data_IF_971134969308
#
_entry.id   IF_971134969308
#
_cell.length_a   1.000
_cell.length_b   1.000
_cell.length_c   1.000
_cell.angle_alpha   90.00
_cell.angle_beta   90.00
_cell.angle_gamma   90.00
#
_symmetry.space_group_name_H-M   'P 1'
#
loop_
_entity.id
_entity.type
_entity.pdbx_description
1 polymer ?
#
# COMPACT_ATOMS: atom_id res chain seq x y z
N UNK A 1 -0.05 3.11 9.22
CA UNK A 1 -0.77 3.60 7.54
C UNK A 1 0.64 3.36 6.83
N UNK A 2 0.37 2.88 5.61
CA UNK A 2 1.04 2.77 4.67
C UNK A 2 1.48 3.79 3.39
N UNK A 3 2.87 4.06 3.12
CA UNK A 3 3.11 4.78 1.95
C UNK A 3 3.56 4.04 0.82
N UNK A 4 3.62 5.02 -0.31
CA UNK A 4 4.43 4.74 -1.55
C UNK A 4 5.39 5.66 -1.64
N UNK A 5 6.34 5.44 -2.09
CA UNK A 5 8.08 6.01 -2.11
C UNK A 5 8.55 5.94 -3.80
N UNK A 6 8.58 6.76 -4.61
CA UNK A 6 9.42 6.25 -5.91
C UNK A 6 10.84 5.92 -5.51
N UNK A 7 10.99 4.61 -5.70
CA UNK A 7 12.31 3.86 -5.99
C UNK A 7 12.79 3.62 -6.79
N UNK A 8 13.63 3.53 -7.66
CA UNK A 8 14.25 3.34 -9.16
C UNK A 8 14.44 1.90 -8.68
N UNK A 9 13.84 0.64 -9.62
CA UNK A 9 14.03 -0.50 -9.42
C UNK A 9 13.29 -1.69 -8.49
N UNK A 10 12.69 -0.51 -7.34
CA UNK A 10 12.05 -1.25 -6.42
C UNK A 10 10.04 -1.42 -6.97
N UNK A 11 10.05 -2.70 -6.45
CA UNK A 11 8.70 -3.30 -6.99
C UNK A 11 7.05 -3.27 -5.95
N UNK A 12 6.17 -3.21 -6.35
CA UNK A 12 5.09 -3.30 -4.91
C UNK A 12 4.14 -3.92 -6.03
N UNK A 13 3.22 -5.08 -4.92
CA UNK A 13 2.05 -5.76 -5.49
C UNK A 13 1.04 -4.84 -4.46
N UNK A 14 -0.02 -4.82 -5.12
CA UNK A 14 -1.48 -4.14 -4.58
C UNK A 14 -2.62 -4.30 -5.28
N UNK A 15 -3.80 -3.83 -4.48
CA UNK A 15 -5.28 -4.40 -5.73
C UNK A 15 -5.73 -3.21 -6.48
N UNK A 16 -6.28 -3.94 -7.61
CA UNK A 16 -6.71 -2.55 -8.38
C UNK A 16 -8.09 -2.88 -8.50
N UNK A 17 -8.36 -1.47 -7.97
CA UNK A 17 -10.15 -1.58 -8.28
C UNK A 17 -10.61 -1.02 -9.15
N UNK A 18 -11.96 -1.30 -10.09
CA UNK A 18 -12.60 -0.44 -11.03
C UNK A 18 -13.80 0.40 -10.07
N UNK A 19 -13.79 1.87 -10.27
CA UNK A 19 -14.51 2.23 -9.36
C UNK A 19 -15.85 3.43 -10.04
N UNK A 20 -16.57 3.85 -9.87
CA UNK A 20 -17.10 5.09 -9.91
C UNK A 20 -17.01 6.15 -9.52
N UNK A 21 -17.05 7.55 -10.68
CA UNK A 21 -16.78 8.35 -9.95
C UNK A 21 -17.05 9.08 -8.70
N UNK A 22 -18.19 8.71 -8.25
CA UNK A 22 -18.70 8.96 -7.37
C UNK A 22 -18.09 8.46 -5.85
N UNK A 23 -17.34 7.87 -5.93
CA UNK A 23 -16.55 7.26 -4.65
C UNK A 23 -15.43 8.29 -4.59
N UNK A 24 -15.31 9.14 -5.64
CA UNK A 24 -13.71 9.82 -4.79
C UNK A 24 -13.78 10.79 -3.87
N UNK A 25 -14.93 10.95 -3.57
CA UNK A 25 -15.42 11.61 -2.41
C UNK A 25 -15.05 10.80 -0.91
N UNK A 26 -15.63 10.24 -1.09
CA UNK A 26 -15.40 9.35 0.63
C UNK A 26 -14.17 8.75 0.19
N UNK A 27 -13.45 8.17 -0.56
CA UNK A 27 -11.88 7.88 -0.58
C UNK A 27 -11.21 9.24 -0.54
N UNK A 28 -11.24 10.64 -0.71
CA UNK A 28 -10.45 11.55 -0.36
C UNK A 28 -10.73 11.98 1.08
N UNK A 29 -11.80 11.82 1.65
CA UNK A 29 -12.33 11.91 2.77
C UNK A 29 -11.77 10.82 3.79
N UNK A 30 -11.58 9.90 3.22
CA UNK A 30 -11.28 8.33 4.47
C UNK A 30 -9.37 8.66 4.36
N UNK A 31 -8.71 9.05 3.25
CA UNK A 31 -7.55 9.49 3.37
C UNK A 31 -7.13 10.42 3.18
N UNK A 32 -7.92 11.97 3.86
CA UNK A 32 -7.34 13.25 4.40
C UNK A 32 -6.90 14.05 3.44
N UNK A 33 -7.78 13.52 2.73
CA UNK A 33 -6.98 15.10 1.24
C UNK A 33 -6.93 16.12 1.63
N UNK A 34 -8.35 16.69 2.00
CA UNK A 34 -8.51 18.23 2.73
C UNK A 34 -7.89 18.11 3.50
N UNK A 35 -7.20 17.77 4.49
CA UNK A 35 -6.27 17.53 5.62
C UNK A 35 -4.65 17.66 5.63
N UNK A 36 -4.43 17.11 4.39
CA UNK A 36 -3.34 17.40 3.46
C UNK A 36 -2.50 16.20 4.15
N UNK A 37 -2.90 15.31 4.79
CA UNK A 37 -2.62 13.26 5.00
C UNK A 37 -1.78 12.93 3.84
N UNK A 38 -2.59 12.84 3.12
CA UNK A 38 -2.01 12.36 1.82
C UNK A 38 -2.83 13.01 0.49
N UNK A 39 -1.96 12.66 -0.75
CA UNK A 39 -2.72 13.14 -1.96
C UNK A 39 -2.74 12.11 -2.98
N UNK A 40 -3.95 12.69 -3.79
CA UNK A 40 -3.61 11.35 -5.43
C UNK A 40 -2.37 11.52 -6.27
N UNK A 41 -2.04 10.66 -6.63
CA UNK A 41 -0.63 10.13 -7.31
C UNK A 41 -1.25 9.33 -8.54
N UNK A 42 -1.18 9.88 -9.74
CA UNK A 42 -1.05 8.74 -10.94
C UNK A 42 0.49 7.49 -10.78
N UNK A 43 -0.21 6.59 -11.13
CA UNK A 43 0.80 5.00 -11.46
C UNK A 43 0.73 4.55 -12.45
N UNK A 44 1.32 3.84 -13.20
CA UNK A 44 1.19 2.98 -14.12
C UNK A 44 1.40 1.36 -13.30
N UNK A 45 0.28 1.03 -13.32
CA UNK A 45 0.14 -0.82 -12.47
C UNK A 45 0.32 -2.11 -14.22
N UNK A 46 1.24 -3.11 -13.84
CA UNK A 46 1.19 -4.39 -14.68
C UNK A 46 -0.19 -4.52 -14.07
N UNK A 47 -1.42 -4.97 -15.14
CA UNK A 47 -2.49 -5.89 -14.86
C UNK A 47 -2.74 -6.84 -15.95
N UNK A 48 -2.64 -8.31 -15.83
CA UNK A 48 -2.37 -9.37 -17.37
C UNK A 48 -1.91 -8.99 -18.20
N UNK A 49 -0.52 -8.66 -17.88
CA UNK A 49 0.59 -8.49 -18.49
C UNK A 49 0.40 -7.06 -19.68
N UNK A 50 -0.52 -5.87 -19.08
CA UNK A 50 -0.75 -4.53 -19.79
C UNK A 50 -0.51 -3.92 -18.96
N UNK A 51 0.20 -2.46 -19.28
CA UNK A 51 0.17 -1.19 -18.48
C UNK A 51 -1.06 -0.51 -18.57
N UNK A 52 -1.77 -0.48 -17.07
CA UNK A 52 -2.57 0.44 -16.65
C UNK A 52 -2.44 1.48 -16.30
N UNK A 53 -2.86 2.61 -16.55
CA UNK A 53 -3.06 4.07 -15.71
C UNK A 53 -3.93 4.36 -14.57
N UNK A 54 -3.70 4.17 -13.30
CA UNK A 54 -4.39 4.04 -11.95
C UNK A 54 -4.01 5.49 -11.33
N UNK A 55 -4.84 5.25 -9.91
CA UNK A 55 -4.66 6.49 -9.04
C UNK A 55 -4.41 5.50 -7.68
N UNK A 56 -3.13 6.00 -6.82
CA UNK A 56 -3.19 5.80 -5.85
C UNK A 56 -3.06 7.04 -4.59
N UNK A 57 -2.74 6.46 -3.45
CA UNK A 57 -2.77 8.36 -2.55
C UNK A 57 -1.40 7.84 -1.93
N UNK A 58 -0.32 9.17 -1.76
CA UNK A 58 0.68 9.24 -0.94
C UNK A 58 0.83 10.38 -0.19
N UNK A 59 1.44 9.74 1.06
CA UNK A 59 1.72 11.16 1.95
C UNK A 59 2.00 12.50 1.68
N UNK A 60 1.71 13.49 1.81
CA UNK A 60 1.87 14.62 1.36
C UNK A 60 3.82 15.13 2.08
N UNK A 61 3.76 14.83 3.59
CA UNK A 61 4.46 15.40 4.52
C UNK A 61 5.29 14.07 4.83
N UNK A 62 6.27 13.23 3.72
CA UNK A 62 7.34 12.09 4.44
C UNK A 62 7.86 12.00 5.32
N UNK A 63 7.56 11.39 5.76
CA UNK A 63 8.64 10.96 7.79
C UNK A 63 10.10 10.88 6.92
N UNK A 64 11.01 11.66 7.93
CA UNK A 64 12.37 10.83 7.54
C UNK A 64 12.68 9.59 7.85
N UNK A 65 12.19 9.03 8.61
CA UNK A 65 12.13 7.49 8.93
C UNK A 65 10.65 7.08 9.11
N UNK A 66 10.70 5.23 8.81
CA UNK A 66 9.95 4.52 8.72
C UNK A 66 9.11 4.22 10.32
N UNK A 67 7.78 4.05 10.57
CA UNK A 67 7.23 3.70 11.76
C UNK A 67 7.02 2.92 11.62
N UNK A 68 7.18 1.69 12.87
CA UNK A 68 6.64 0.34 13.11
C UNK A 68 5.33 0.68 13.00
N UNK A 69 4.36 -0.71 12.01
CA UNK A 69 2.83 -0.59 11.93
C UNK A 69 3.05 -1.23 13.15
N UNK A 70 1.44 -0.77 13.72
CA UNK A 70 0.35 -1.67 15.00
C UNK A 70 0.38 -2.98 14.16
N UNK A 71 0.41 -3.84 15.09
CA UNK A 71 -0.29 -5.43 14.97
C UNK A 71 -1.50 -5.44 15.11
N UNK A 72 -2.44 -4.19 15.06
CA UNK A 72 -4.04 -4.53 14.25
C UNK A 72 -3.58 -3.89 12.47
N UNK A 73 -3.08 -3.05 12.67
CA UNK A 73 -2.80 -2.62 10.93
C UNK A 73 -1.68 -3.49 10.28
N UNK A 74 -0.95 -4.51 11.18
CA UNK A 74 -0.46 -5.73 10.27
C UNK A 74 -1.21 -7.14 10.00
N UNK A 75 -2.13 -6.86 10.72
CA UNK A 75 -3.50 -8.02 10.57
C UNK A 75 -3.93 -7.95 9.43
N UNK A 76 -4.43 -6.07 9.09
CA UNK A 76 -5.63 -5.62 8.20
C UNK A 76 -4.84 -5.68 7.09
N UNK A 77 -3.97 -5.47 6.72
CA UNK A 77 -2.74 -5.40 5.45
C UNK A 77 -2.32 -7.20 5.01
N UNK A 78 -1.84 -8.14 6.47
CA UNK A 78 -1.83 -9.16 5.61
C UNK A 78 -3.03 -9.79 4.91
N UNK A 79 -4.00 -9.65 5.74
CA UNK A 79 -5.23 -10.69 5.23
C UNK A 79 -6.05 -10.15 4.05
N UNK A 80 -5.89 -9.43 3.76
CA UNK A 80 -5.80 -8.49 2.18
C UNK A 80 -4.75 -8.63 1.02
N UNK A 81 -3.31 -8.98 1.66
CA UNK A 81 -2.64 -9.68 0.75
C UNK A 81 -2.66 -11.03 0.28
N UNK A 82 -3.10 -11.88 1.73
CA UNK A 82 -3.09 -13.08 1.80
C UNK A 82 -4.64 -13.35 0.72
N UNK A 83 -5.28 -12.38 0.01
CA UNK A 83 -6.30 -12.71 -0.34
C UNK A 83 -6.02 -12.75 -2.16
N UNK A 84 -5.33 -11.52 -2.24
CA UNK A 84 -5.31 -11.02 -3.15
C UNK A 84 -3.82 -10.67 -4.36
N UNK A 85 -2.67 -11.22 -3.47
CA UNK A 85 -1.78 -10.93 -3.64
C UNK A 85 -0.50 -11.78 -3.55
N UNK A 86 0.47 -12.27 -4.34
CA UNK A 86 1.37 -13.44 -4.59
C UNK A 86 2.23 -13.83 -3.27
N UNK A 87 2.02 -14.91 -3.03
CA UNK A 87 2.53 -15.73 -1.55
C UNK A 87 4.22 -15.67 -1.59
N UNK A 88 5.47 -15.15 -2.63
CA UNK A 88 5.92 -14.31 -3.01
C UNK A 88 5.92 -13.02 -2.25
N UNK A 89 4.72 -12.18 -2.62
CA UNK A 89 4.70 -10.93 -1.90
C UNK A 89 4.49 -11.20 -0.63
N UNK A 90 3.59 -11.65 0.16
CA UNK A 90 3.42 -12.34 1.29
C UNK A 90 4.71 -12.35 2.63
N UNK A 91 5.58 -13.35 1.63
CA UNK A 91 6.60 -13.56 1.87
C UNK A 91 7.30 -12.81 2.35
N UNK A 92 7.75 -11.64 1.10
CA UNK A 92 8.14 -10.52 1.15
C UNK A 92 7.67 -9.30 2.08
N UNK A 93 6.96 -9.27 2.32
CA UNK A 93 6.39 -8.52 3.31
C UNK A 93 6.21 -8.86 5.36
N UNK A 94 6.55 -10.16 5.38
CA UNK A 94 6.84 -10.52 6.56
C UNK A 94 8.25 -10.27 6.64
N UNK A 95 9.37 -10.58 5.64
CA UNK A 95 10.50 -10.65 6.06
C UNK A 95 10.75 -9.38 6.36
N UNK A 96 10.63 -8.09 5.00
CA UNK A 96 10.88 -6.71 5.53
C UNK A 96 10.06 -5.95 7.03
N UNK A 97 9.16 -7.09 7.37
CA UNK A 97 8.49 -6.24 8.93
C UNK A 97 9.29 -6.99 9.86
N UNK A 98 10.06 -7.84 9.83
CA UNK A 98 10.96 -8.54 10.80
C UNK A 98 12.12 -8.07 10.57
N UNK A 99 12.99 -7.65 9.43
CA UNK A 99 14.11 -7.31 9.39
C UNK A 99 14.24 -5.42 9.69
N UNK A 100 12.64 -5.13 9.11
CA UNK A 100 13.23 -3.02 9.68
C UNK A 100 12.35 -2.93 10.86
N UNK A 101 11.42 -3.54 11.56
CA UNK A 101 10.89 -3.38 13.01
C UNK A 101 10.53 -4.45 14.08
N UNK A 102 11.41 -5.29 13.27
CA UNK A 102 11.12 -6.71 14.88
C UNK A 102 9.71 -7.48 14.48
N UNK A 103 9.14 -7.58 13.43
CA UNK A 103 7.73 -7.88 13.70
C UNK A 103 7.92 -9.40 13.25
N UNK A 104 7.57 -10.04 14.54
CA UNK A 104 7.34 -11.82 13.81
C UNK A 104 6.07 -12.16 13.40
N UNK A 105 5.85 -12.44 11.95
CA UNK A 105 4.46 -13.10 11.67
C UNK A 105 4.39 -14.94 11.73
N UNK A 106 3.23 -15.20 11.63
CA UNK A 106 3.14 -16.69 11.59
C UNK A 106 3.05 -16.65 9.90
N UNK A 107 4.30 -17.40 9.40
CA UNK A 107 4.03 -18.15 7.69
C UNK A 107 3.32 -19.33 8.31
N UNK A 108 2.09 -19.24 7.50
CA UNK A 108 0.98 -20.47 7.21
C UNK A 108 1.73 -20.93 5.66
#
# INVERSE_FOLDING_TARGET
MGDILPDPGGEMEGVLYRLKLAAWPPLDEREGVSQGTYRRMKVNVIWDSRMIEAVTYTVVNKADREFRPSPLYCRLIMNGARRHLSDAYCRRLIREWKERFGIEWPIR
#
